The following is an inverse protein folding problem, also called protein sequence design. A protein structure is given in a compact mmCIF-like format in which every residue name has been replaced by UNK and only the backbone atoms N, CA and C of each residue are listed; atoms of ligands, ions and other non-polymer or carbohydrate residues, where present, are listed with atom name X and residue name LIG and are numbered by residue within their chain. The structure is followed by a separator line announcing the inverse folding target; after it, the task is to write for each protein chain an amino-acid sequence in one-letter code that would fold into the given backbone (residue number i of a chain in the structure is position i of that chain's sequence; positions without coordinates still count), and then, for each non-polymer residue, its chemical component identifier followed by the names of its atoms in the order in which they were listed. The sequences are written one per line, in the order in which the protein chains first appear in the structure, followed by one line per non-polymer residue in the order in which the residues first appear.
data_IF_079198896518
#
_entry.id   IF_079198896518
#
_cell.length_a   1.000
_cell.length_b   1.000
_cell.length_c   1.000
_cell.angle_alpha   90.00
_cell.angle_beta   90.00
_cell.angle_gamma   90.00
#
_symmetry.space_group_name_H-M   'P 1'
#
loop_
_entity.id
_entity.type
_entity.pdbx_description
1 polymer ?
#
# COMPACT_ATOMS: atom_id res chain seq x y z
N UNK A 1 -3.81 0.81 -17.44
CA UNK A 1 -4.68 -0.44 -17.55
C UNK A 1 -6.08 -0.68 -16.52
N UNK A 2 -7.04 -0.62 -17.48
CA UNK A 2 -8.46 -1.36 -15.98
C UNK A 2 -8.39 -2.53 -15.79
N UNK A 3 -8.63 -2.83 -14.50
CA UNK A 3 -8.89 -4.10 -14.26
C UNK A 3 -10.08 -4.45 -14.29
N UNK A 4 -10.60 -5.67 -14.25
CA UNK A 4 -12.06 -6.12 -14.53
C UNK A 4 -12.36 -5.92 -13.14
N UNK A 5 -13.89 -5.65 -13.07
CA UNK A 5 -14.50 -5.36 -11.35
C UNK A 5 -14.71 -6.73 -11.11
N UNK A 6 -14.24 -6.71 -9.83
CA UNK A 6 -14.16 -7.32 -9.26
C UNK A 6 -12.80 -8.04 -9.61
N UNK A 7 -11.81 -7.92 -9.90
CA UNK A 7 -10.36 -8.85 -10.69
C UNK A 7 -9.35 -7.29 -9.29
N UNK A 8 -8.98 -8.34 -8.26
CA UNK A 8 -7.83 -7.68 -7.12
C UNK A 8 -6.57 -7.93 -7.39
N UNK A 9 -6.32 -8.34 -8.91
CA UNK A 9 -4.85 -8.42 -8.86
C UNK A 9 -4.03 -7.46 -9.00
N UNK A 10 -4.54 -6.26 -8.63
CA UNK A 10 -3.63 -5.00 -8.72
C UNK A 10 -3.36 -5.12 -7.28
N UNK A 11 -3.01 -5.66 -6.12
CA UNK A 11 -3.40 -5.93 -4.97
C UNK A 11 -1.81 -6.70 -4.59
N UNK A 12 -1.12 -6.49 -4.56
CA UNK A 12 0.33 -7.10 -3.97
C UNK A 12 0.33 -8.39 -2.77
N UNK A 13 -0.28 -7.92 -1.49
CA UNK A 13 -0.91 -8.69 -0.56
C UNK A 13 -1.69 -9.93 -0.74
N UNK A 14 -1.20 -10.87 -0.66
CA UNK A 14 -2.19 -12.03 -0.88
C UNK A 14 -3.61 -12.44 -0.46
N UNK A 15 -2.95 -11.47 0.61
CA UNK A 15 -3.91 -12.29 1.89
C UNK A 15 -5.00 -11.01 2.04
N UNK A 16 -4.90 -9.85 1.52
CA UNK A 16 -5.89 -8.73 1.58
C UNK A 16 -6.55 -8.56 0.15
N UNK A 17 -5.59 -9.17 -1.04
CA UNK A 17 -6.20 -9.48 -2.42
C UNK A 17 -7.53 -11.03 -2.05
N UNK A 18 -6.67 -11.88 -1.21
CA UNK A 18 -8.37 -12.80 -1.21
C UNK A 18 -9.48 -12.45 -0.53
N UNK A 19 -9.21 -11.68 0.69
CA UNK A 19 -10.31 -10.94 1.15
C UNK A 19 -11.18 -10.25 0.82
N UNK A 20 -10.44 -9.36 0.01
CA UNK A 20 -11.47 -8.64 -0.98
C UNK A 20 -12.15 -8.89 -2.19
N UNK A 21 -11.33 -10.03 -3.12
CA UNK A 21 -12.53 -10.83 -3.62
C UNK A 21 -13.57 -11.20 -3.11
N UNK A 22 -13.59 -12.13 -1.91
CA UNK A 22 -14.10 -12.69 -1.01
C UNK A 22 -15.51 -11.93 -1.02
N UNK A 23 -14.97 -10.64 -0.54
CA UNK A 23 -15.94 -9.87 0.34
C UNK A 23 -16.91 -8.87 -1.05
N UNK A 24 -15.86 -8.56 -2.06
CA UNK A 24 -16.61 -8.21 -3.10
C UNK A 24 -18.18 -9.53 -3.49
N UNK A 25 -17.52 -10.76 -3.77
CA UNK A 25 -18.49 -11.77 -3.94
C UNK A 25 -19.43 -11.39 -3.40
N UNK A 26 -19.49 -11.57 -1.48
CA UNK A 26 -20.44 -11.60 -0.84
C UNK A 26 -21.28 -10.26 -0.98
N UNK A 27 -20.80 -9.12 -1.08
CA UNK A 27 -21.94 -7.96 -1.27
C UNK A 27 -22.59 -8.42 -2.48
N UNK A 28 -22.08 -9.02 -3.73
CA UNK A 28 -22.80 -8.56 -5.26
C UNK A 28 -23.73 -9.67 -5.06
N UNK A 29 -23.60 -11.02 -4.35
CA UNK A 29 -24.58 -12.03 -3.98
C UNK A 29 -25.96 -11.31 -3.17
N UNK A 30 -25.34 -11.02 -2.42
CA UNK A 30 -26.35 -10.12 -1.42
C UNK A 30 -27.27 -8.85 -2.21
N UNK A 31 -26.75 -8.62 -3.21
CA UNK A 31 -27.17 -7.13 -3.85
C UNK A 31 -27.50 -5.79 -2.68
N UNK A 32 -25.99 -5.93 -1.54
CA UNK A 32 -25.96 -4.79 -1.08
C UNK A 32 -25.41 -3.84 -1.06
N UNK A 33 -24.64 -3.57 -2.09
CA UNK A 33 -24.19 -2.32 -2.98
C UNK A 33 -24.47 -1.23 -3.05
N UNK A 34 -26.07 -1.06 -3.05
CA UNK A 34 -26.55 0.42 -2.97
C UNK A 34 -26.76 0.93 -1.10
N UNK A 35 -26.90 -0.23 -0.16
CA UNK A 35 -26.87 -0.15 1.47
C UNK A 35 -25.45 0.49 1.43
N UNK A 36 -24.33 -0.36 1.02
CA UNK A 36 -23.21 0.84 1.35
C UNK A 36 -22.89 1.42 1.46
N UNK A 37 -23.46 2.30 -0.06
CA UNK A 37 -23.35 3.32 -0.53
C UNK A 37 -23.87 4.26 -0.09
N UNK A 38 -24.96 3.91 0.73
CA UNK A 38 -25.40 4.87 1.95
C UNK A 38 -25.32 4.92 3.44
N UNK A 39 -24.47 4.20 3.73
CA UNK A 39 -24.00 3.52 5.13
C UNK A 39 -23.12 4.33 5.89
N UNK A 40 -23.17 4.88 6.91
CA UNK A 40 -22.85 5.56 8.00
C UNK A 40 -22.77 4.73 9.17
N UNK A 41 -21.64 4.00 9.45
CA UNK A 41 -21.34 3.27 10.09
C UNK A 41 -21.67 3.93 11.58
N UNK A 42 -21.09 4.84 12.16
CA UNK A 42 -20.68 5.89 13.44
C UNK A 42 -19.66 5.62 14.09
N UNK A 43 -19.51 5.95 15.19
CA UNK A 43 -18.28 5.40 16.20
C UNK A 43 -18.17 4.38 16.57
N UNK A 44 -17.30 3.22 16.13
CA UNK A 44 -16.88 1.97 15.58
C UNK A 44 -16.75 1.67 14.33
N UNK A 45 -17.24 1.77 13.54
CA UNK A 45 -16.71 2.06 12.06
C UNK A 45 -17.56 0.42 11.64
N UNK A 46 -17.42 -0.44 10.76
CA UNK A 46 -18.23 -1.79 10.18
C UNK A 46 -18.16 -2.90 11.06
N UNK A 47 -16.89 -2.79 12.23
CA UNK A 47 -17.05 -3.75 13.30
C UNK A 47 -17.74 -3.75 14.65
N UNK A 48 -18.32 -2.55 14.41
CA UNK A 48 -19.22 -2.00 15.63
C UNK A 48 -20.41 -1.20 15.38
N UNK A 49 -21.44 -1.60 13.91
CA UNK A 49 -22.30 -0.90 13.53
C UNK A 49 -23.49 -0.71 14.73
N UNK A 50 -23.58 0.99 14.97
CA UNK A 50 -24.63 1.29 16.22
C UNK A 50 -25.69 1.13 15.02
N UNK A 51 -25.91 1.57 14.03
CA UNK A 51 -27.53 1.05 13.48
C UNK A 51 -28.01 -0.28 13.37
N UNK A 52 -29.15 -0.60 13.78
CA UNK A 52 -29.68 -2.21 13.38
C UNK A 52 -29.56 -2.36 12.10
N UNK A 53 -30.07 -1.89 10.88
CA UNK A 53 -30.37 -2.45 9.56
C UNK A 53 -28.59 -2.62 9.22
N UNK A 54 -27.89 -1.25 9.19
CA UNK A 54 -26.49 -1.88 9.05
C UNK A 54 -25.70 -3.42 9.75
N UNK A 55 -26.28 -2.80 11.06
CA UNK A 55 -25.85 -4.74 11.70
C UNK A 55 -26.49 -5.92 11.15
N UNK A 56 -27.75 -5.83 10.72
CA UNK A 56 -28.34 -6.89 9.67
C UNK A 56 -27.57 -7.32 8.60
N UNK A 57 -27.37 -5.49 7.45
CA UNK A 57 -26.48 -6.02 6.40
C UNK A 57 -24.78 -6.45 6.37
N UNK A 58 -24.55 -6.29 7.60
CA UNK A 58 -23.39 -6.93 7.79
C UNK A 58 -23.43 -8.47 8.12
N UNK A 59 -24.56 -9.00 8.77
CA UNK A 59 -24.75 -10.33 9.22
C UNK A 59 -24.76 -11.18 7.72
N UNK A 60 -25.75 -10.58 6.81
CA UNK A 60 -26.02 -11.02 5.61
C UNK A 60 -24.93 -11.16 4.68
N UNK A 61 -23.92 -10.31 4.63
CA UNK A 61 -22.79 -10.30 3.95
C UNK A 61 -21.86 -11.37 4.85
N UNK A 62 -21.63 -11.01 5.97
CA UNK A 62 -21.18 -12.15 6.42
C UNK A 62 -21.04 -13.46 6.56
N UNK A 63 -22.24 -13.99 6.54
CA UNK A 63 -23.19 -15.28 6.05
C UNK A 63 -22.50 -15.90 4.75
N UNK A 64 -22.83 -14.69 3.76
CA UNK A 64 -22.69 -15.01 1.93
C UNK A 64 -20.96 -15.10 2.25
N UNK A 65 -19.88 -14.45 2.94
CA UNK A 65 -18.39 -14.56 2.82
C UNK A 65 -18.31 -16.06 3.36
N UNK A 66 -19.11 -17.01 3.94
CA UNK A 66 -19.03 -17.85 4.68
C UNK A 66 -17.86 -18.12 5.91
N UNK A 67 -18.72 -16.92 6.18
CA UNK A 67 -17.56 -16.82 7.72
C UNK A 67 -16.15 -16.62 7.54
N UNK A 68 -15.61 -16.69 6.32
CA UNK A 68 -13.92 -16.68 6.18
C UNK A 68 -13.29 -16.09 7.58
N UNK A 69 -11.79 -16.72 8.22
CA UNK A 69 -11.65 -15.90 9.59
C UNK A 69 -10.84 -14.65 9.48
N UNK A 70 -11.68 -13.98 9.28
CA UNK A 70 -11.57 -12.11 9.40
C UNK A 70 -11.86 -11.95 10.54
N UNK A 71 -10.34 -11.56 11.60
CA UNK A 71 -10.73 -10.95 12.47
C UNK A 71 -11.69 -9.65 12.81
N UNK A 72 -12.01 -9.62 13.90
CA UNK A 72 -12.91 -8.19 13.83
C UNK A 72 -12.15 -7.00 12.80
N UNK A 73 -10.78 -6.47 12.99
CA UNK A 73 -10.60 -5.72 11.89
C UNK A 73 -10.13 -5.31 10.85
N UNK A 74 -9.85 -6.71 10.30
CA UNK A 74 -10.02 -7.07 8.74
C UNK A 74 -11.21 -7.06 7.86
N UNK A 75 -12.16 -7.71 8.97
CA UNK A 75 -13.96 -7.36 8.31
C UNK A 75 -14.34 -6.31 8.53
N UNK A 76 -13.94 -5.26 9.56
CA UNK A 76 -14.33 -4.10 9.09
C UNK A 76 -13.32 -2.98 8.29
N UNK A 77 -12.08 -3.40 7.85
CA UNK A 77 -11.37 -3.14 6.88
C UNK A 77 -12.01 -3.56 5.32
N UNK A 78 -12.15 -4.52 5.45
CA UNK A 78 -12.80 -5.23 3.89
C UNK A 78 -14.14 -4.42 3.11
N UNK A 79 -14.96 -4.35 4.59
CA UNK A 79 -16.40 -3.55 4.21
C UNK A 79 -16.08 -2.42 4.40
N UNK A 80 -15.15 -1.66 4.87
CA UNK A 80 -14.74 -0.31 4.21
C UNK A 80 -14.17 -0.39 3.16
N UNK A 81 -13.82 -0.92 2.59
CA UNK A 81 -13.22 -0.94 1.03
C UNK A 81 -14.14 -1.00 0.06
N UNK A 82 -15.19 -2.18 0.22
CA UNK A 82 -16.55 -2.49 -0.44
C UNK A 82 -17.64 -1.34 -0.35
N UNK A 83 -17.51 -0.29 0.86
CA UNK A 83 -17.94 0.89 1.07
C UNK A 83 -17.19 1.86 0.46
N UNK A 84 -16.23 1.86 -0.59
CA UNK A 84 -15.72 3.26 -0.88
C UNK A 84 -15.82 2.34 -2.20
N UNK A 85 -15.80 1.35 -2.43
CA UNK A 85 -16.28 0.75 -4.15
C UNK A 85 -17.44 0.94 -4.64
N UNK A 86 -18.49 1.01 -3.70
CA UNK A 86 -19.92 1.52 -3.98
C UNK A 86 -20.61 2.92 -4.41
N UNK A 87 -19.38 3.81 -3.43
CA UNK A 87 -19.27 5.41 -3.66
C UNK A 87 -18.82 6.19 -4.58
N UNK A 88 -17.67 5.81 -4.85
CA UNK A 88 -16.81 6.22 -5.95
C UNK A 88 -16.93 5.15 -7.21
N UNK A 89 -17.22 4.23 -7.17
CA UNK A 89 -17.23 2.97 -8.48
C UNK A 89 -15.61 2.42 -8.29
N UNK A 90 -15.75 1.33 -8.89
CA UNK A 90 -14.61 0.72 -9.36
C UNK A 90 -13.13 1.21 -9.96
N UNK A 91 -13.28 1.76 -11.26
CA UNK A 91 -12.41 2.47 -11.54
C UNK A 91 -11.27 3.64 -10.94
N UNK A 92 -12.47 4.21 -10.15
CA UNK A 92 -11.75 5.30 -8.87
C UNK A 92 -10.73 4.69 -7.75
N UNK A 93 -11.41 3.29 -7.19
CA UNK A 93 -10.82 2.41 -6.25
C UNK A 93 -9.24 1.94 -6.50
N UNK A 94 -9.16 1.03 -7.93
CA UNK A 94 -8.25 0.80 -8.73
C UNK A 94 -7.28 1.75 -8.54
N UNK A 95 -7.53 2.98 -9.30
CA UNK A 95 -6.53 4.28 -9.70
C UNK A 95 -5.90 4.62 -8.05
N UNK A 96 -6.92 4.50 -6.97
CA UNK A 96 -6.35 5.55 -5.63
C UNK A 96 -5.74 4.55 -5.18
N UNK A 97 -6.32 3.37 -5.11
CA UNK A 97 -5.16 1.99 -4.34
C UNK A 97 -3.71 1.56 -5.00
N UNK A 98 -3.69 1.95 -6.72
CA UNK A 98 -2.69 1.76 -7.33
C UNK A 98 -1.51 3.15 -7.41
N UNK A 99 -2.08 4.28 -6.86
CA UNK A 99 -2.00 5.67 -6.52
C UNK A 99 -0.96 5.79 -4.68
N UNK A 100 -1.63 4.78 -4.20
CA UNK A 100 -1.35 4.87 -2.73
C UNK A 100 -0.04 3.73 -2.12
N UNK A 101 -0.17 2.08 -3.16
CA UNK A 101 0.80 2.11 -3.37
C UNK A 101 2.38 2.47 -4.06
N UNK A 102 2.43 2.53 -5.12
CA UNK A 102 2.99 3.95 -5.83
C UNK A 102 3.49 4.82 -4.66
N UNK A 103 2.64 5.68 -4.32
CA UNK A 103 3.07 6.53 -2.90
C UNK A 103 4.36 5.84 -2.10
N UNK A 104 3.71 4.90 -1.35
CA UNK A 104 4.28 4.17 -0.61
C UNK A 104 5.62 4.00 -0.64
N UNK A 105 5.63 3.16 -2.27
CA UNK A 105 6.78 2.48 -2.86
C UNK A 105 8.29 3.46 -3.19
N UNK A 106 7.33 5.02 -3.53
CA UNK A 106 8.44 6.20 -3.59
C UNK A 106 9.08 6.32 -2.00
N UNK A 107 8.17 6.81 -1.52
CA UNK A 107 8.04 7.34 -0.31
C UNK A 107 9.36 6.24 0.76
N UNK A 108 9.23 5.09 0.55
CA UNK A 108 10.36 3.62 1.06
C UNK A 108 11.61 4.37 0.53
N UNK A 109 11.82 4.31 -1.27
CA UNK A 109 12.75 4.58 -2.17
C UNK A 109 13.84 5.80 -1.60
N UNK A 110 12.42 6.91 -1.41
CA UNK A 110 13.06 8.22 -0.68
C UNK A 110 14.23 8.17 0.31
N UNK A 111 13.56 7.41 1.18
CA UNK A 111 14.41 7.19 2.63
C UNK A 111 15.56 5.87 2.54
N UNK A 112 16.02 4.73 1.53
CA UNK A 112 16.73 4.57 1.45
C UNK A 112 17.76 5.36 0.31
N UNK A 113 17.27 6.17 -0.31
CA UNK A 113 18.44 7.23 -0.79
C UNK A 113 18.79 7.90 -0.13
N UNK A 114 18.34 8.51 0.60
CA UNK A 114 18.91 9.44 2.26
C UNK A 114 19.91 8.87 2.72
N UNK A 115 19.67 7.75 3.49
CA UNK A 115 20.49 6.61 4.15
C UNK A 115 21.39 6.28 3.50
N UNK A 116 21.76 6.25 1.95
CA UNK A 116 22.75 6.21 1.19
C UNK A 116 23.71 7.37 0.51
N UNK A 117 22.72 8.41 1.04
CA UNK A 117 23.49 9.84 0.74
C UNK A 117 24.17 10.14 1.34
N UNK A 118 23.40 9.87 3.46
CA UNK A 118 24.33 10.35 4.49
C UNK A 118 25.37 9.19 4.19
N UNK A 119 25.63 8.04 4.77
CA UNK A 119 26.71 7.18 4.39
C UNK A 119 27.98 7.57 3.36
N UNK A 120 27.47 8.31 2.20
CA UNK A 120 28.70 8.43 1.07
C UNK A 120 29.25 9.69 1.84
N UNK A 121 28.38 10.46 1.70
CA UNK A 121 28.38 11.49 2.30
C UNK A 121 30.01 11.73 3.65
N UNK A 122 29.49 10.83 5.02
CA UNK A 122 30.34 10.96 5.88
C UNK A 122 31.53 10.06 5.23
N UNK A 123 31.62 9.08 5.17
CA UNK A 123 33.07 8.11 4.58
C UNK A 123 33.72 9.48 3.39
N UNK A 124 33.39 9.77 2.41
CA UNK A 124 34.06 11.01 1.57
C UNK A 124 34.52 12.16 2.16
N UNK A 125 33.68 12.32 3.57
CA UNK A 125 34.32 13.66 4.18
C UNK A 125 35.37 13.26 5.19
N UNK A 126 35.03 11.46 5.47
CA UNK A 126 36.65 10.51 6.60
C UNK A 126 37.45 10.95 5.33
N UNK A 127 37.26 10.29 4.31
CA UNK A 127 38.45 9.92 3.72
C UNK A 127 39.20 11.65 2.83
N UNK A 128 38.53 11.89 2.66
CA UNK A 128 39.44 13.82 2.37
C UNK A 128 39.95 14.27 3.90
N UNK A 129 39.92 14.16 4.59
CA UNK A 129 40.51 14.45 6.18
C UNK A 129 41.82 13.64 6.29
N UNK A 130 42.33 12.32 5.52
CA UNK A 130 43.33 11.19 6.22
C UNK A 130 44.15 12.19 5.37
N UNK A 131 45.22 11.97 5.95
CA UNK A 131 46.64 12.12 5.93
C UNK A 131 47.45 10.74 5.68
N UNK A 132 47.01 10.27 6.31
CA UNK A 132 47.97 8.70 6.43
C UNK A 132 47.79 8.29 4.67
N UNK A 133 48.44 7.88 3.74
CA UNK A 133 47.93 7.58 2.29
C UNK A 133 47.26 6.02 2.57
N UNK A 134 48.04 5.65 2.98
CA UNK A 134 47.35 3.51 3.45
C UNK A 134 45.91 4.13 3.83
N UNK A 135 45.67 4.48 4.79
CA UNK A 135 44.26 5.20 5.77
C UNK A 135 43.25 5.89 4.66
N UNK A 136 44.14 6.77 3.57
CA UNK A 136 43.10 7.47 2.38
C UNK A 136 43.13 6.45 1.17
N UNK A 137 43.72 5.39 0.74
CA UNK A 137 43.43 4.45 0.13
C UNK A 137 42.08 3.76 0.13
N UNK A 138 42.33 3.04 1.84
CA UNK A 138 41.17 2.33 2.21
C UNK A 138 39.45 3.07 2.08
N UNK A 139 39.66 4.53 2.70
CA UNK A 139 38.76 5.31 2.81
C UNK A 139 38.32 5.37 0.99
N UNK A 140 38.92 5.60 0.47
CA UNK A 140 38.54 5.84 -1.27
C UNK A 140 38.32 4.76 -1.95
N UNK A 141 38.30 3.52 -1.27
CA UNK A 141 37.82 1.97 -1.92
C UNK A 141 36.13 2.12 -1.31
N UNK A 142 35.92 2.31 0.63
CA UNK A 142 34.66 2.42 0.78
C UNK A 142 34.00 3.78 0.04
N UNK A 143 34.94 4.92 -0.39
CA UNK A 143 33.51 5.90 -1.13
C UNK A 143 33.42 5.66 -2.35
N UNK A 144 33.98 4.53 -3.47
CA UNK A 144 33.44 4.00 -4.36
C UNK A 144 32.37 3.14 -4.56
N UNK A 145 32.59 2.24 -3.21
CA UNK A 145 31.88 1.07 -2.91
C UNK A 145 30.14 2.28 -2.76
N UNK A 146 30.37 2.98 -1.75
CA UNK A 146 29.20 3.56 -1.13
C UNK A 146 28.54 4.58 -2.51
N UNK A 147 29.55 5.30 -3.29
CA UNK A 147 28.81 5.76 -4.66
C UNK A 147 28.17 4.69 -5.28
N UNK A 148 28.85 4.18 -5.91
CA UNK A 148 28.00 2.53 -6.48
C UNK A 148 26.47 2.66 -5.63
N UNK A 149 26.13 2.34 -4.54
CA UNK A 149 25.11 2.34 -3.98
C UNK A 149 24.06 3.24 -3.86
N UNK A 150 24.54 4.74 -3.85
CA UNK A 150 23.75 5.87 -3.71
C UNK A 150 23.51 5.97 -4.95
N UNK A 151 23.95 5.72 -6.19
CA UNK A 151 23.64 6.05 -8.08
C UNK A 151 22.95 4.90 -8.49
N UNK A 152 22.80 3.47 -7.59
CA UNK A 152 21.37 2.75 -7.54
C UNK A 152 20.41 2.91 -7.01
N UNK A 153 20.43 3.62 -5.81
CA UNK A 153 19.40 3.90 -5.14
C UNK A 153 18.42 5.20 -5.49
N UNK A 154 19.55 6.23 -6.28
CA UNK A 154 18.93 7.06 -7.19
C UNK A 154 18.24 6.51 -8.17
N UNK A 155 18.56 5.90 -9.12
CA UNK A 155 18.02 5.20 -10.31
C UNK A 155 17.02 4.79 -9.69
N UNK A 156 16.82 4.22 -8.51
CA UNK A 156 15.36 3.33 -8.30
C UNK A 156 14.42 4.34 -8.30
N UNK A 157 15.09 4.68 -7.33
CA UNK A 157 13.38 6.50 -6.95
C UNK A 157 13.33 6.69 -8.30
N UNK A 158 14.06 7.19 -9.40
CA UNK A 158 14.03 7.64 -10.43
C UNK A 158 13.38 7.41 -11.06
N UNK A 159 13.46 5.82 -11.32
CA UNK A 159 12.36 4.69 -12.47
C UNK A 159 10.95 4.75 -11.48
N UNK A 160 10.96 4.88 -10.25
CA UNK A 160 9.16 4.46 -9.26
C UNK A 160 8.86 6.43 -9.57
N UNK A 161 9.42 7.48 -9.95
CA UNK A 161 8.69 8.62 -9.65
C UNK A 161 8.21 8.64 -11.33
N UNK A 162 8.82 7.94 -12.38
CA UNK A 162 8.59 8.16 -13.72
C UNK A 162 6.96 7.39 -13.64
N UNK A 163 7.32 6.31 -13.29
CA UNK A 163 6.20 5.33 -12.91
C UNK A 163 4.80 5.76 -12.49
N UNK A 164 5.11 6.68 -11.68
CA UNK A 164 3.78 7.55 -10.86
C UNK A 164 3.30 8.64 -11.87
N UNK A 165 4.18 8.79 -13.14
CA UNK A 165 3.36 10.46 -13.58
C UNK A 165 3.22 9.65 -15.39
N UNK A 166 3.38 8.43 -15.21
CA UNK A 166 2.87 7.57 -16.65
C UNK A 166 2.04 7.29 -16.87
#
# INVERSE_FOLDING_TARGET
MAYAEGDFSFVDDENARIMLESMHAAVTVTENWDNLKKAEPGHGGFMYPSDPELRRIMEEIRAADNNKDHSGGTYGWTVRKMEIIAKSGWATFCADYIKQQLEAKIQKLQTEYDEALLIYRAVWRRSERQTNPQVKEYYEEITRKEKCILEAASYNLREAEKERNA
#
